data_IF_065428024204
#
_entry.id   IF_065428024204
#
_cell.length_a   1.000
_cell.length_b   1.000
_cell.length_c   1.000
_cell.angle_alpha   90.00
_cell.angle_beta   90.00
_cell.angle_gamma   90.00
#
_symmetry.space_group_name_H-M   'P 1'
#
loop_
_entity.id
_entity.type
_entity.pdbx_description
1 polymer ?
#
# COMPACT_ATOMS: atom_id res chain seq x y z
N UNK A 1 36.84 -21.03 22.74
CA UNK A 1 35.34 -21.41 22.81
C UNK A 1 34.90 -19.82 23.39
N UNK A 2 34.22 -18.28 22.48
CA UNK A 2 33.74 -17.51 22.75
C UNK A 2 32.72 -17.30 23.70
N UNK A 3 32.72 -17.29 24.94
CA UNK A 3 31.31 -17.09 25.58
C UNK A 3 30.38 -16.46 24.95
N UNK A 4 29.01 -16.44 24.93
CA UNK A 4 27.88 -15.89 24.48
C UNK A 4 27.76 -14.49 24.51
N UNK A 5 27.91 -14.31 26.02
CA UNK A 5 28.25 -13.15 26.46
C UNK A 5 29.54 -12.08 25.90
N UNK A 6 30.30 -12.62 25.87
CA UNK A 6 31.22 -11.74 24.85
C UNK A 6 31.38 -11.35 23.51
N UNK A 7 30.63 -12.49 22.60
CA UNK A 7 30.07 -12.00 21.76
C UNK A 7 29.12 -11.24 20.99
N UNK A 8 28.42 -11.21 22.55
CA UNK A 8 27.25 -10.14 22.68
C UNK A 8 27.64 -8.67 22.91
N UNK A 9 28.81 -8.60 24.00
CA UNK A 9 29.51 -7.51 23.77
C UNK A 9 30.14 -6.79 22.46
N UNK A 10 30.62 -7.89 21.57
CA UNK A 10 31.51 -7.07 20.50
C UNK A 10 29.88 -6.13 19.43
N UNK A 11 28.28 -6.34 19.79
CA UNK A 11 27.59 -5.59 18.91
C UNK A 11 27.77 -4.15 19.23
N UNK A 12 27.43 -3.42 17.78
CA UNK A 12 27.55 -2.04 17.85
C UNK A 12 26.54 -1.58 18.96
N UNK A 13 26.95 -0.34 19.57
CA UNK A 13 26.55 0.57 20.89
C UNK A 13 25.08 1.08 20.79
N UNK A 14 25.10 1.04 19.76
CA UNK A 14 23.50 1.82 18.98
C UNK A 14 22.32 0.41 19.50
N UNK A 15 23.02 -0.84 18.90
CA UNK A 15 22.11 -2.04 18.62
C UNK A 15 22.03 -2.35 20.49
N UNK A 16 23.52 -2.27 21.04
CA UNK A 16 23.46 -2.70 22.41
C UNK A 16 22.67 -1.66 23.47
N UNK A 17 22.52 -0.08 23.13
CA UNK A 17 21.76 0.88 23.45
C UNK A 17 19.82 0.58 23.44
N UNK A 18 19.66 -0.08 22.22
CA UNK A 18 18.37 -0.40 22.07
C UNK A 18 17.65 -1.43 22.64
N UNK A 19 18.86 -2.88 22.97
CA UNK A 19 18.15 -3.75 23.53
C UNK A 19 17.99 -3.62 24.89
N UNK A 20 18.85 -2.61 25.37
CA UNK A 20 18.77 -1.98 26.93
C UNK A 20 17.79 -1.43 27.09
N UNK A 21 17.12 -0.57 26.56
CA UNK A 21 15.95 0.37 26.15
C UNK A 21 14.81 -0.40 25.96
N UNK A 22 14.79 -1.67 25.15
CA UNK A 22 13.51 -2.50 24.45
C UNK A 22 13.86 -3.80 24.67
N UNK A 23 14.30 -4.92 26.19
CA UNK A 23 14.73 -5.77 25.63
C UNK A 23 13.84 -6.56 25.30
N UNK A 24 13.98 -7.63 24.42
CA UNK A 24 13.27 -8.68 23.53
C UNK A 24 13.00 -10.42 24.58
N UNK A 25 11.63 -10.19 24.55
CA UNK A 25 10.74 -11.71 25.58
C UNK A 25 11.37 -12.92 25.18
N UNK A 26 12.19 -12.85 24.10
CA UNK A 26 12.83 -14.05 23.76
C UNK A 26 14.69 -14.46 24.78
N UNK A 27 15.02 -13.12 25.23
CA UNK A 27 16.05 -13.12 26.37
C UNK A 27 15.59 -13.56 27.46
N UNK A 28 14.30 -13.69 28.16
CA UNK A 28 13.38 -14.14 29.29
C UNK A 28 13.03 -15.29 29.51
N UNK A 29 13.40 -16.66 29.24
CA UNK A 29 13.09 -17.85 28.78
C UNK A 29 11.93 -18.28 30.02
N UNK A 30 11.99 -17.69 31.10
CA UNK A 30 10.97 -17.99 32.51
C UNK A 30 9.37 -17.34 31.04
N UNK A 31 8.81 -15.99 30.85
CA UNK A 31 8.33 -15.17 30.06
C UNK A 31 7.79 -16.02 28.63
N UNK A 32 8.69 -16.57 28.18
CA UNK A 32 9.09 -16.99 26.47
C UNK A 32 7.96 -18.15 26.56
N UNK A 33 8.59 -19.36 28.00
CA UNK A 33 7.40 -20.49 28.35
C UNK A 33 6.01 -20.18 28.47
N UNK A 34 6.11 -19.08 29.41
CA UNK A 34 4.67 -18.74 29.94
C UNK A 34 3.69 -18.22 28.50
N UNK A 35 4.10 -17.88 27.67
CA UNK A 35 3.79 -16.68 26.44
C UNK A 35 3.17 -18.31 25.37
N UNK A 36 3.91 -19.37 25.35
CA UNK A 36 4.13 -20.31 24.37
C UNK A 36 3.07 -21.26 25.14
N UNK A 37 2.35 -21.50 25.98
CA UNK A 37 2.20 -22.05 27.30
C UNK A 37 0.46 -22.03 27.39
N UNK A 38 0.08 -21.16 26.35
CA UNK A 38 -1.39 -21.07 26.00
C UNK A 38 -1.54 -21.83 24.88
N UNK A 39 -2.27 -23.21 25.46
CA UNK A 39 -2.67 -23.88 23.97
C UNK A 39 -4.11 -22.73 23.70
N UNK A 40 -3.61 -23.07 21.90
CA UNK A 40 -4.99 -23.01 21.37
C UNK A 40 -6.14 -24.02 21.41
N UNK A 41 -6.70 -24.38 22.57
CA UNK A 41 -7.89 -25.58 22.75
C UNK A 41 -9.15 -24.69 22.63
N UNK A 42 -9.60 -24.98 21.26
CA UNK A 42 -11.07 -25.01 21.05
C UNK A 42 -11.23 -26.11 20.08
N UNK A 43 -11.49 -27.32 20.30
CA UNK A 43 -12.48 -28.39 19.93
C UNK A 43 -14.08 -27.89 19.84
N UNK A 44 -14.82 -28.56 18.98
CA UNK A 44 -16.28 -29.12 18.49
C UNK A 44 -17.10 -27.89 19.64
N UNK A 45 -18.32 -27.81 19.12
CA UNK A 45 -19.44 -28.28 18.27
C UNK A 45 -20.12 -27.36 17.14
N UNK A 46 -20.69 -27.98 15.94
CA UNK A 46 -21.61 -27.72 14.67
C UNK A 46 -23.36 -27.65 14.92
N UNK A 47 -24.41 -27.08 14.56
CA UNK A 47 -24.21 -26.07 13.70
C UNK A 47 -25.36 -25.10 13.78
N UNK A 48 -26.04 -23.95 13.16
CA UNK A 48 -27.07 -23.38 12.87
C UNK A 48 -26.64 -21.83 11.99
N UNK A 49 -27.35 -22.21 10.47
CA UNK A 49 -27.60 -21.10 9.81
C UNK A 49 -28.13 -19.51 10.34
N UNK A 50 -27.33 -18.34 9.43
CA UNK A 50 -27.78 -17.27 8.91
C UNK A 50 -26.74 -16.17 8.21
N UNK A 51 -26.99 -16.11 7.14
CA UNK A 51 -26.26 -15.19 6.46
C UNK A 51 -25.59 -13.22 7.26
N UNK A 52 -24.54 -13.20 7.14
CA UNK A 52 -24.12 -11.80 7.18
C UNK A 52 -22.45 -11.64 7.13
N UNK A 53 -21.99 -10.84 6.11
CA UNK A 53 -20.30 -10.76 6.01
C UNK A 53 -19.80 -9.88 6.98
N UNK A 54 -19.22 -10.60 7.90
CA UNK A 54 -18.08 -10.34 8.78
C UNK A 54 -16.92 -9.10 8.42
N UNK A 55 -17.22 -7.65 8.76
CA UNK A 55 -15.55 -7.08 8.56
C UNK A 55 -15.31 -7.48 9.82
N UNK A 56 -14.35 -8.56 10.46
CA UNK A 56 -13.69 -8.65 11.29
C UNK A 56 -12.45 -7.89 11.01
N UNK A 57 -11.58 -6.64 11.44
CA UNK A 57 -10.37 -6.14 12.19
C UNK A 57 -10.06 -7.12 13.02
N UNK A 58 -8.79 -7.39 12.02
CA UNK A 58 -7.84 -8.90 12.73
C UNK A 58 -6.79 -7.56 13.81
N UNK A 59 -7.85 -6.87 15.00
CA UNK A 59 -6.92 -6.85 16.17
C UNK A 59 -6.07 -7.87 16.27
N UNK A 60 -4.47 -7.76 16.15
CA UNK A 60 -3.32 -8.51 16.55
C UNK A 60 -3.51 -8.19 18.11
N UNK A 61 -3.89 -9.34 19.33
CA UNK A 61 -4.01 -9.15 20.11
C UNK A 61 -2.56 -9.18 20.26
N UNK A 62 -2.56 -7.97 21.13
CA UNK A 62 -1.15 -7.86 22.02
C UNK A 62 -1.05 -8.70 23.43
N UNK A 63 0.25 -9.10 23.61
CA UNK A 63 0.10 -9.93 24.84
C UNK A 63 -0.03 -8.80 25.82
N UNK A 64 -1.15 -8.55 26.96
CA UNK A 64 -0.43 -7.80 27.79
C UNK A 64 0.33 -8.22 29.10
N UNK A 65 1.40 -8.65 28.64
CA UNK A 65 2.47 -8.83 29.29
C UNK A 65 4.07 -8.26 28.86
N UNK A 66 4.22 -6.92 27.87
CA UNK A 66 5.63 -6.60 27.95
C UNK A 66 5.44 -5.07 28.22
N UNK A 67 6.25 -4.90 29.20
CA UNK A 67 6.18 -3.64 29.92
C UNK A 67 6.69 -2.25 28.91
N UNK A 68 6.72 -2.67 27.37
CA UNK A 68 7.00 -1.60 26.51
C UNK A 68 6.75 -1.67 25.37
N UNK A 69 5.30 -0.72 24.55
CA UNK A 69 4.59 -1.18 23.36
C UNK A 69 5.98 -1.22 22.30
N UNK A 70 5.40 -1.74 21.03
CA UNK A 70 6.38 -1.50 20.26
C UNK A 70 7.14 -0.53 19.91
N UNK A 71 8.01 -0.01 19.63
CA UNK A 71 9.07 1.19 19.79
C UNK A 71 8.62 1.98 18.20
N UNK A 72 8.35 1.12 17.28
CA UNK A 72 8.70 1.32 15.83
C UNK A 72 7.33 1.35 15.60
N UNK A 73 5.94 1.37 16.05
CA UNK A 73 4.88 1.89 15.92
C UNK A 73 4.67 3.08 16.32
N UNK A 74 3.32 3.75 15.56
CA UNK A 74 2.64 4.90 16.51
C UNK A 74 1.92 4.75 16.90
N UNK A 75 1.77 5.07 18.47
CA UNK A 75 0.90 5.04 19.49
C UNK A 75 -0.07 5.49 19.72
N UNK A 76 -1.26 5.33 20.15
CA UNK A 76 -2.84 6.12 20.30
C UNK A 76 -2.68 6.64 21.85
N UNK A 77 -2.58 7.60 22.16
CA UNK A 77 -2.89 8.38 23.81
C UNK A 77 -4.57 8.40 23.89
N UNK A 78 -5.05 7.76 24.56
CA UNK A 78 -6.06 7.13 25.20
C UNK A 78 -7.28 8.11 25.68
N UNK A 79 -6.51 9.05 26.32
CA UNK A 79 -7.00 10.21 26.70
C UNK A 79 -6.80 11.35 25.97
N UNK A 80 -6.07 11.47 25.43
CA UNK A 80 -6.41 12.68 24.82
C UNK A 80 -6.89 12.45 23.30
N UNK A 81 -6.71 11.44 22.81
CA UNK A 81 -7.50 10.40 21.28
C UNK A 81 -5.88 11.20 20.01
N UNK A 82 -5.02 11.64 20.70
CA UNK A 82 -3.93 12.25 19.43
C UNK A 82 -3.14 11.03 19.35
N UNK A 83 -2.24 10.57 18.18
CA UNK A 83 -1.44 10.12 17.76
C UNK A 83 0.14 10.43 18.03
N UNK A 84 0.80 9.63 18.78
CA UNK A 84 2.22 9.93 18.94
C UNK A 84 3.03 9.04 17.82
N UNK A 85 4.42 9.72 17.37
CA UNK A 85 5.07 9.34 16.30
C UNK A 85 5.56 8.24 16.82
N UNK A 86 6.48 6.81 16.01
CA UNK A 86 7.16 6.16 16.54
C UNK A 86 8.15 6.76 17.40
N UNK A 87 8.86 6.01 18.47
CA UNK A 87 10.07 6.54 18.97
C UNK A 87 11.14 6.83 18.23
N UNK A 88 11.23 5.07 17.13
CA UNK A 88 12.05 5.38 16.32
C UNK A 88 11.44 5.28 14.52
N UNK A 89 11.75 6.72 14.10
CA UNK A 89 11.39 6.58 12.29
C UNK A 89 11.82 5.46 11.60
N UNK A 90 10.96 5.55 10.30
CA UNK A 90 10.94 4.80 9.42
C UNK A 90 12.83 4.37 8.94
N UNK A 91 13.29 5.59 8.91
CA UNK A 91 15.50 5.64 8.50
C UNK A 91 16.10 5.32 9.60
N UNK A 92 15.56 5.25 11.29
CA UNK A 92 16.39 4.60 11.76
C UNK A 92 16.02 3.12 12.33
N UNK A 93 14.61 3.22 11.86
CA UNK A 93 14.60 1.68 11.79
C UNK A 93 15.13 0.91 10.45
N UNK A 94 15.35 1.50 9.45
CA UNK A 94 16.16 1.10 8.49
C UNK A 94 17.92 0.85 8.88
N UNK A 95 18.21 1.90 9.84
CA UNK A 95 19.37 1.57 10.22
C UNK A 95 20.06 0.56 11.20
N UNK A 96 18.60 0.65 11.95
CA UNK A 96 18.82 -0.80 13.00
C UNK A 96 18.86 -2.39 12.58
N UNK A 97 17.84 -1.97 11.61
CA UNK A 97 17.54 -3.78 10.61
C UNK A 97 18.53 -3.44 9.62
N UNK A 98 19.42 -2.73 9.29
CA UNK A 98 20.63 -3.02 8.66
C UNK A 98 21.95 -3.35 9.39
N UNK A 99 21.87 -2.67 10.59
CA UNK A 99 22.92 -3.10 11.41
C UNK A 99 22.93 -4.72 11.87
N UNK A 100 21.48 -4.89 12.68
CA UNK A 100 20.77 -6.14 12.90
C UNK A 100 21.54 -7.46 11.73
N UNK A 101 20.91 -6.93 10.78
CA UNK A 101 21.24 -7.99 9.66
C UNK A 101 22.54 -8.14 9.03
N UNK A 102 23.67 -7.18 9.27
CA UNK A 102 24.76 -7.28 9.23
C UNK A 102 25.73 -8.12 10.52
N UNK A 103 24.90 -8.08 11.47
CA UNK A 103 25.09 -8.86 12.75
C UNK A 103 24.48 -10.39 13.06
N UNK A 104 23.55 -10.32 12.28
CA UNK A 104 22.65 -11.77 12.39
C UNK A 104 21.63 -11.58 13.61
N UNK A 105 20.79 -10.53 14.22
CA UNK A 105 20.39 -10.22 15.33
C UNK A 105 19.44 -9.61 15.12
N UNK A 106 18.64 -9.86 13.72
CA UNK A 106 17.53 -9.64 13.05
C UNK A 106 15.99 -9.75 13.59
N UNK A 107 15.97 -11.06 14.05
CA UNK A 107 14.98 -11.88 14.76
C UNK A 107 14.39 -10.94 16.21
N UNK A 108 15.70 -10.69 16.82
CA UNK A 108 15.58 -10.03 18.49
C UNK A 108 14.62 -8.92 18.20
N UNK A 109 15.01 -7.85 16.78
CA UNK A 109 13.80 -6.69 16.67
C UNK A 109 12.71 -6.53 16.42
N UNK A 110 11.85 -6.36 17.06
CA UNK A 110 10.10 -5.79 17.08
C UNK A 110 9.86 -5.80 15.17
N UNK A 111 8.71 -6.05 15.33
CA UNK A 111 8.05 -6.07 13.93
C UNK A 111 8.17 -4.79 13.12
N UNK A 112 8.64 -4.92 12.11
CA UNK A 112 8.67 -3.64 11.80
C UNK A 112 8.39 -3.68 10.07
N UNK A 113 8.25 -2.57 8.90
CA UNK A 113 8.31 -2.75 7.27
C UNK A 113 9.72 -3.10 7.00
N UNK A 114 10.59 -2.82 7.66
CA UNK A 114 11.64 -2.85 7.67
C UNK A 114 12.45 -3.84 7.49
N UNK A 115 12.17 -4.98 8.04
CA UNK A 115 12.77 -6.22 8.16
C UNK A 115 12.99 -6.73 6.63
N UNK A 116 13.86 -7.40 6.51
CA UNK A 116 14.41 -8.63 5.44
C UNK A 116 13.29 -9.47 4.82
N UNK A 117 12.56 -9.58 3.87
CA UNK A 117 11.48 -10.62 3.32
C UNK A 117 9.89 -9.85 3.55
N UNK A 118 9.68 -8.71 3.84
CA UNK A 118 8.62 -8.30 4.53
C UNK A 118 8.05 -7.56 3.31
N UNK A 119 9.19 -6.79 2.79
CA UNK A 119 8.57 -5.92 1.59
C UNK A 119 8.60 -7.01 0.55
N UNK A 120 9.04 -8.26 0.38
CA UNK A 120 8.91 -9.06 -0.68
C UNK A 120 8.02 -9.51 -0.27
N UNK A 121 7.33 -10.33 0.77
CA UNK A 121 6.36 -10.96 1.35
C UNK A 121 4.78 -9.98 0.83
N UNK A 122 4.67 -8.51 1.24
CA UNK A 122 3.69 -7.57 0.91
C UNK A 122 3.54 -7.91 -0.49
N UNK A 123 4.79 -7.92 -1.65
CA UNK A 123 4.68 -7.13 -2.73
C UNK A 123 4.03 -8.75 -3.65
N UNK A 124 4.06 -9.96 -2.90
CA UNK A 124 3.84 -11.26 -3.42
C UNK A 124 2.25 -11.30 -2.78
N UNK A 125 1.76 -10.59 -1.78
CA UNK A 125 0.49 -10.88 -1.87
C UNK A 125 -0.19 -10.00 -2.16
N UNK A 126 0.05 -8.66 -2.09
CA UNK A 126 -0.60 -7.43 -3.21
C UNK A 126 -0.24 -7.01 -4.28
N UNK A 127 0.50 -7.15 -5.03
CA UNK A 127 1.15 -7.23 -6.56
C UNK A 127 1.22 -5.59 -6.57
N UNK A 128 1.48 -5.19 -7.69
CA UNK A 128 1.60 -3.69 -8.31
C UNK A 128 0.51 -3.35 -8.04
N UNK A 129 0.50 -2.44 -7.59
CA UNK A 129 -1.12 -1.56 -6.88
C UNK A 129 -1.02 0.02 -7.82
N UNK A 130 -0.07 0.39 -8.69
CA UNK A 130 -0.05 1.84 -9.32
C UNK A 130 -1.20 1.94 -9.88
N UNK A 131 -1.61 3.15 -9.73
CA UNK A 131 -2.78 3.40 -10.85
C UNK A 131 -2.56 3.14 -12.33
N UNK A 132 -3.51 2.88 -12.88
CA UNK A 132 -3.29 2.53 -14.31
C UNK A 132 -2.44 0.87 -14.66
N UNK A 133 -1.53 0.88 -13.83
CA UNK A 133 -0.23 -0.11 -14.33
C UNK A 133 -0.56 -1.07 -13.62
N UNK A 134 -1.29 -0.83 -12.38
CA UNK A 134 -1.08 -2.03 -10.99
C UNK A 134 -2.26 -3.20 -11.51
N UNK A 135 -2.08 -4.27 -11.09
CA UNK A 135 -3.07 -5.42 -11.31
C UNK A 135 -4.64 -5.09 -10.79
N UNK A 136 -5.28 -5.28 -12.21
CA UNK A 136 -6.68 -4.99 -12.29
C UNK A 136 -6.77 -3.59 -12.78
N UNK A 137 -6.14 -3.18 -12.88
CA UNK A 137 -6.38 -1.05 -13.48
C UNK A 137 -6.27 -0.97 -14.58
N UNK A 138 -6.94 -0.31 -15.14
CA UNK A 138 -6.54 0.15 -16.92
C UNK A 138 -5.75 1.43 -17.19
N UNK A 139 -4.87 1.49 -18.12
CA UNK A 139 -4.48 3.09 -18.11
C UNK A 139 -5.06 3.86 -19.25
N UNK A 140 -5.56 5.06 -18.78
CA UNK A 140 -6.43 6.35 -19.22
C UNK A 140 -6.55 6.38 -20.49
N UNK A 141 -5.42 6.67 -21.09
CA UNK A 141 -5.11 6.51 -22.22
C UNK A 141 -5.04 8.41 -22.45
N UNK A 142 -4.35 8.61 -23.85
CA UNK A 142 -4.21 10.59 -23.74
C UNK A 142 -5.22 10.77 -24.45
N UNK A 143 -5.83 11.98 -24.09
CA UNK A 143 -6.54 12.52 -24.82
C UNK A 143 -7.08 12.26 -26.51
N UNK A 144 -5.72 12.58 -27.05
CA UNK A 144 -6.03 11.87 -28.68
C UNK A 144 -6.16 10.80 -28.79
N UNK A 145 -6.16 10.30 -28.29
CA UNK A 145 -6.14 8.40 -28.70
C UNK A 145 -7.69 8.54 -28.33
N UNK A 146 -8.20 8.48 -26.91
CA UNK A 146 -9.35 8.37 -26.52
C UNK A 146 -10.54 8.92 -27.60
N UNK A 147 -10.17 10.56 -28.28
CA UNK A 147 -10.82 10.83 -29.18
C UNK A 147 -10.75 10.72 -30.47
N UNK A 148 -9.48 9.96 -30.68
CA UNK A 148 -9.36 9.95 -32.04
C UNK A 148 -10.28 9.16 -32.85
N UNK A 149 -10.86 8.07 -32.86
CA UNK A 149 -11.89 7.38 -33.03
C UNK A 149 -13.18 8.38 -33.56
N UNK A 150 -13.55 9.24 -32.80
CA UNK A 150 -14.81 9.88 -32.91
C UNK A 150 -14.01 10.99 -34.32
N UNK A 151 -13.06 11.68 -34.00
CA UNK A 151 -12.89 12.65 -34.94
C UNK A 151 -12.58 12.13 -36.31
N UNK A 152 -12.21 10.84 -36.16
CA UNK A 152 -12.08 10.09 -37.73
C UNK A 152 -13.11 9.69 -38.54
N UNK A 153 -14.13 9.31 -37.31
CA UNK A 153 -15.80 9.34 -37.76
C UNK A 153 -16.25 10.82 -38.40
N UNK A 154 -16.15 11.70 -37.69
CA UNK A 154 -16.69 13.22 -38.07
C UNK A 154 -16.26 13.08 -39.27
N UNK A 155 -14.67 13.06 -39.92
CA UNK A 155 -14.16 13.63 -41.18
C UNK A 155 -14.87 12.58 -42.09
N UNK A 156 -15.02 11.14 -41.71
CA UNK A 156 -15.37 10.41 -42.83
C UNK A 156 -16.81 10.78 -42.68
N UNK A 157 -17.60 10.74 -41.71
CA UNK A 157 -19.27 11.42 -42.68
C UNK A 157 -19.14 12.64 -42.99
N UNK A 158 -18.10 13.83 -42.99
CA UNK A 158 -18.01 15.10 -43.30
C UNK A 158 -17.64 14.75 -44.99
N UNK A 159 -16.79 13.94 -45.07
CA UNK A 159 -16.88 13.59 -46.67
C UNK A 159 -17.63 13.14 -47.50
N UNK A 160 -18.60 11.83 -46.75
CA UNK A 160 -19.48 11.84 -47.60
C UNK A 160 -20.52 12.50 -47.66
N UNK A 161 -20.66 13.98 -46.99
CA UNK A 161 -21.40 14.39 -47.05
C UNK A 161 -21.15 15.73 -47.81
N UNK A 162 -20.05 15.54 -48.19
CA UNK A 162 -19.35 16.63 -49.24
C UNK A 162 -19.70 17.21 -50.57
N UNK A 163 -20.01 15.98 -51.34
CA UNK A 163 -20.58 15.70 -52.67
C UNK A 163 -21.96 16.73 -52.80
N UNK A 164 -22.84 16.43 -51.27
CA UNK A 164 -24.22 16.94 -51.47
C UNK A 164 -24.11 18.40 -51.17
N UNK A 165 -23.13 18.62 -50.24
CA UNK A 165 -22.80 20.41 -49.74
C UNK A 165 -22.44 20.96 -51.36
N UNK A 166 -21.71 20.64 -51.85
CA UNK A 166 -20.96 21.44 -53.05
C UNK A 166 -22.16 21.46 -53.87
N UNK A 167 -23.27 20.51 -53.97
CA UNK A 167 -23.97 21.21 -55.10
C UNK A 167 -25.27 21.68 -54.77
N UNK A 168 -25.37 21.77 -53.02
CA UNK A 168 -26.10 22.75 -52.75
C UNK A 168 -25.62 24.35 -52.67
N UNK A 169 -24.09 24.21 -52.34
CA UNK A 169 -23.57 25.86 -52.94
C UNK A 169 -23.72 26.18 -54.13
N UNK A 170 -23.57 25.36 -55.37
CA UNK A 170 -23.44 26.09 -56.41
C UNK A 170 -25.02 26.58 -56.53
N UNK A 171 -25.54 25.85 -56.46
CA UNK A 171 -27.08 25.54 -57.00
C UNK A 171 -27.88 27.18 -56.34
N UNK A 172 -27.23 27.49 -55.36
CA UNK A 172 -27.23 28.42 -54.70
C UNK A 172 -26.75 30.11 -54.65
N UNK A 173 -25.95 29.75 -56.12
CA UNK A 173 -25.32 30.73 -56.48
C UNK A 173 -23.82 31.09 -55.53
N UNK A 174 -22.66 29.95 -55.22
CA UNK A 174 -21.71 30.40 -55.04
C UNK A 174 -21.52 31.41 -53.51
N UNK A 175 -22.45 31.17 -52.46
CA UNK A 175 -22.50 31.91 -51.35
C UNK A 175 -23.41 33.22 -51.54
N UNK A 176 -24.38 33.45 -52.67
CA UNK A 176 -24.85 34.75 -52.85
C UNK A 176 -26.39 34.23 -51.61
N UNK A 177 -26.63 33.17 -51.44
CA UNK A 177 -27.86 32.77 -50.78
C UNK A 177 -27.25 31.94 -49.81
N UNK A 178 -26.32 31.86 -49.40
CA UNK A 178 -25.72 31.29 -48.27
C UNK A 178 -25.71 31.72 -46.63
N UNK A 179 -26.16 30.74 -46.35
CA UNK A 179 -26.68 31.67 -44.29
C UNK A 179 -26.18 30.33 -43.55
N UNK A 180 -25.45 29.28 -44.14
CA UNK A 180 -24.88 27.72 -43.25
C UNK A 180 -23.21 27.60 -43.06
N UNK A 181 -22.81 29.66 -42.36
CA UNK A 181 -21.47 29.67 -42.55
C UNK A 181 -20.68 28.72 -41.13
N UNK A 182 -19.58 27.71 -41.41
CA UNK A 182 -19.04 27.51 -39.62
C UNK A 182 -19.22 28.29 -38.64
N UNK A 183 -19.53 28.03 -37.81
CA UNK A 183 -19.20 28.90 -36.89
C UNK A 183 -17.94 28.31 -35.86
N UNK A 184 -17.14 29.64 -35.79
CA UNK A 184 -16.42 28.86 -34.57
C UNK A 184 -16.85 28.47 -33.44
N UNK A 185 -18.08 28.72 -32.50
CA UNK A 185 -18.26 28.61 -31.35
C UNK A 185 -19.15 27.27 -31.64
N UNK A 186 -17.64 26.15 -31.40
CA UNK A 186 -18.18 24.57 -30.95
C UNK A 186 -19.27 24.39 -30.18
N UNK A 187 -20.23 23.94 -30.53
CA UNK A 187 -20.93 23.19 -29.34
C UNK A 187 -20.20 22.05 -29.06
N UNK A 188 -20.03 22.09 -27.39
CA UNK A 188 -19.25 21.69 -26.59
C UNK A 188 -19.67 20.11 -26.33
#
# INVERSE_FOLDING_TARGET
MTSQIELAKTLPPRLLRFFQRFPPPQLFPTITQQIAATPADSTVSTPATVDAPTLTEATATTPEDVSFPNPFLPTKNFTTGRWHGPVYGLRKQADLVKLANAHGVVDLLPWTIKKPGEKEARRIERGLAVKGTGEGQRVKGKLWERTLKGRLEMRRQAMLDMPRLIQEWKQKGHGRGWKKWPSGKAKK
#
